data_IF_042215613196
#
_entry.id   IF_042215613196
#
_cell.length_a   1.000
_cell.length_b   1.000
_cell.length_c   1.000
_cell.angle_alpha   90.00
_cell.angle_beta   90.00
_cell.angle_gamma   90.00
#
_symmetry.space_group_name_H-M   'P 1'
#
loop_
_entity.id
_entity.type
_entity.pdbx_description
1 polymer ?
#
# COMPACT_ATOMS: atom_id res chain seq x y z
N UNK A 1 -2.71 -6.30 11.16
CA UNK A 1 -3.52 -5.40 11.61
C UNK A 1 -4.26 -3.84 10.76
N UNK A 2 -2.95 -3.71 9.69
CA UNK A 2 -3.70 -2.46 8.94
C UNK A 2 -5.01 -2.81 7.63
N UNK A 3 -5.68 -3.51 8.02
CA UNK A 3 -6.85 -3.68 7.14
C UNK A 3 -7.95 -3.39 8.24
N UNK A 4 -8.02 -3.16 8.94
CA UNK A 4 -9.12 -3.20 9.54
C UNK A 4 -9.86 -1.61 9.25
N UNK A 5 -8.72 -0.31 9.64
CA UNK A 5 -8.97 0.79 9.03
C UNK A 5 -9.35 0.87 7.43
N UNK A 6 -8.81 -0.02 6.87
CA UNK A 6 -8.86 0.27 4.92
C UNK A 6 -10.09 -0.33 5.35
N UNK A 7 -11.12 -1.03 5.89
CA UNK A 7 -12.41 -0.95 5.23
C UNK A 7 -13.40 -0.83 6.78
N UNK A 8 -15.15 -0.82 6.40
CA UNK A 8 -15.77 -0.52 7.42
C UNK A 8 -15.91 -2.09 8.64
N UNK A 9 -14.91 -1.90 9.42
CA UNK A 9 -14.82 -3.12 10.18
C UNK A 9 -15.70 -2.12 11.88
N UNK A 10 -16.30 -3.02 12.60
CA UNK A 10 -16.83 -2.23 13.71
C UNK A 10 -15.21 -1.91 14.54
N UNK A 11 -14.23 -2.33 14.64
CA UNK A 11 -12.89 -1.84 15.24
C UNK A 11 -12.17 -1.26 14.87
N UNK A 12 -12.78 -0.24 13.75
CA UNK A 12 -11.88 1.05 12.63
C UNK A 12 -11.59 1.43 13.97
N UNK A 13 -12.23 2.39 14.60
CA UNK A 13 -12.19 3.43 15.16
C UNK A 13 -11.43 3.09 16.41
N UNK A 14 -11.39 2.35 17.09
CA UNK A 14 -10.26 1.60 17.61
C UNK A 14 -8.70 1.71 17.25
N UNK A 15 -8.72 1.20 15.85
CA UNK A 15 -7.31 0.96 15.05
C UNK A 15 -6.87 2.39 14.49
N UNK A 16 -7.84 3.25 14.46
CA UNK A 16 -7.32 4.81 14.19
C UNK A 16 -6.74 5.36 15.35
N UNK A 17 -7.65 5.35 16.42
CA UNK A 17 -6.98 6.00 17.47
C UNK A 17 -6.16 5.46 17.97
N UNK A 18 -5.36 3.73 17.82
CA UNK A 18 -3.79 3.32 18.06
C UNK A 18 -3.06 4.06 17.36
N UNK A 19 -3.40 4.28 16.40
CA UNK A 19 -2.63 4.85 15.41
C UNK A 19 -2.52 6.05 15.30
N UNK A 20 -3.02 7.17 16.09
CA UNK A 20 -3.11 8.32 16.72
C UNK A 20 -2.25 8.41 17.67
N UNK A 21 -2.55 7.85 18.71
CA UNK A 21 -1.32 7.78 19.57
C UNK A 21 -0.23 7.37 19.21
N UNK A 22 -0.10 6.41 18.26
CA UNK A 22 1.45 6.11 17.28
C UNK A 22 2.32 7.63 16.93
N UNK A 23 1.19 8.60 16.03
CA UNK A 23 1.80 9.45 15.70
C UNK A 23 2.19 10.35 16.66
N UNK A 24 1.51 10.57 17.85
CA UNK A 24 1.68 11.39 18.90
C UNK A 24 3.67 11.09 19.37
N UNK A 25 3.32 9.77 19.58
CA UNK A 25 4.94 9.16 20.29
C UNK A 25 6.13 9.37 19.27
N UNK A 26 5.48 9.48 17.96
CA UNK A 26 6.54 9.79 16.87
C UNK A 26 7.21 10.95 17.05
N UNK A 27 6.37 12.13 16.96
CA UNK A 27 6.41 12.92 17.12
C UNK A 27 7.16 13.80 18.02
N UNK A 28 6.75 13.08 19.17
CA UNK A 28 7.50 13.25 20.54
C UNK A 28 8.76 12.83 20.55
N UNK A 29 9.01 12.07 19.35
CA UNK A 29 10.19 11.52 19.32
C UNK A 29 11.53 12.38 18.09
N UNK A 30 11.13 13.02 17.51
CA UNK A 30 10.79 13.77 16.58
C UNK A 30 11.33 13.27 15.57
N UNK A 31 10.41 12.40 15.51
CA UNK A 31 9.96 11.67 14.09
C UNK A 31 8.98 12.24 12.99
N UNK A 32 8.98 13.13 12.13
CA UNK A 32 8.05 14.25 11.35
C UNK A 32 7.92 13.56 9.39
N UNK A 33 8.11 12.02 9.47
CA UNK A 33 7.69 11.41 8.36
C UNK A 33 7.51 9.70 8.59
N UNK A 34 6.50 10.09 8.48
CA UNK A 34 5.55 8.48 7.99
C UNK A 34 5.78 7.58 6.43
N UNK A 35 6.47 6.85 6.18
CA UNK A 35 5.75 6.13 4.96
C UNK A 35 5.09 4.95 5.17
N UNK A 36 3.66 5.09 4.44
CA UNK A 36 2.44 4.14 4.83
C UNK A 36 2.32 3.22 3.48
N UNK A 37 1.53 2.27 3.62
CA UNK A 37 0.68 2.23 2.32
C UNK A 37 -1.16 1.94 2.69
N UNK A 38 -1.51 1.79 1.79
CA UNK A 38 -3.05 1.59 1.46
C UNK A 38 -4.10 0.12 0.82
N UNK A 39 -2.78 -1.06 0.78
CA UNK A 39 -2.94 -2.02 0.23
C UNK A 39 -3.72 -3.18 0.66
N UNK A 40 -5.47 -3.10 0.63
CA UNK A 40 -6.15 -4.16 0.91
C UNK A 40 -5.28 -5.67 0.92
N UNK A 41 -5.27 -6.17 1.94
CA UNK A 41 -4.88 -7.83 2.15
C UNK A 41 -3.61 -7.50 1.77
N UNK A 42 -3.10 -7.75 0.93
CA UNK A 42 -1.18 -7.82 0.16
C UNK A 42 -0.91 -6.89 0.22
N UNK A 43 0.17 -6.62 0.28
CA UNK A 43 1.06 -5.51 0.10
C UNK A 43 2.01 -5.76 -1.83
N UNK A 44 3.21 -5.39 -1.25
CA UNK A 44 3.90 -5.66 -2.75
C UNK A 44 3.48 -7.41 -3.30
N UNK A 45 3.17 -7.58 -4.24
CA UNK A 45 3.06 -8.77 -4.75
C UNK A 45 3.94 -9.35 -6.01
N UNK A 46 4.22 -10.56 -5.85
CA UNK A 46 5.21 -11.20 -6.68
C UNK A 46 5.01 -12.79 -6.86
N UNK A 47 5.51 -13.01 -8.35
CA UNK A 47 5.17 -14.37 -8.43
C UNK A 47 6.65 -15.70 -8.27
N UNK A 48 7.80 -15.29 -7.92
CA UNK A 48 9.20 -15.31 -8.32
C UNK A 48 9.98 -14.70 -7.35
N UNK A 49 10.26 -15.24 -6.17
CA UNK A 49 11.01 -13.89 -4.93
C UNK A 49 12.35 -14.57 -5.24
N UNK A 50 12.85 -15.20 -6.23
CA UNK A 50 14.40 -15.45 -6.80
C UNK A 50 14.99 -16.08 -8.25
N UNK A 51 14.16 -15.26 -8.64
CA UNK A 51 14.04 -15.43 -10.69
C UNK A 51 15.41 -15.15 -10.96
N UNK A 52 16.33 -16.38 -11.42
CA UNK A 52 17.43 -16.06 -12.20
C UNK A 52 18.04 -15.14 -13.29
N UNK A 53 18.68 -14.27 -13.21
CA UNK A 53 19.28 -13.70 -14.83
C UNK A 53 20.58 -13.94 -14.78
N UNK A 54 20.38 -14.00 -16.37
CA UNK A 54 21.69 -14.43 -17.08
C UNK A 54 23.14 -14.34 -16.48
N UNK A 55 23.01 -13.22 -15.74
CA UNK A 55 24.17 -13.15 -15.03
C UNK A 55 24.33 -13.73 -14.00
N UNK A 56 23.39 -14.06 -13.67
CA UNK A 56 23.55 -15.54 -12.28
C UNK A 56 23.17 -14.65 -11.12
N UNK A 57 22.51 -13.22 -11.01
CA UNK A 57 21.80 -12.73 -10.13
C UNK A 57 20.41 -12.91 -10.02
N UNK A 58 19.94 -12.94 -8.71
CA UNK A 58 18.43 -12.80 -8.35
C UNK A 58 17.52 -11.59 -8.45
N UNK A 59 16.47 -11.74 -8.86
CA UNK A 59 15.29 -11.12 -8.73
C UNK A 59 14.29 -11.44 -8.49
N UNK A 60 13.28 -10.42 -8.23
CA UNK A 60 11.84 -10.52 -7.60
C UNK A 60 11.24 -10.40 -9.35
N UNK A 61 10.35 -11.33 -9.17
CA UNK A 61 9.50 -11.01 -10.25
C UNK A 61 8.48 -10.97 -10.19
N UNK A 62 7.65 -10.52 -11.13
CA UNK A 62 5.88 -10.54 -10.88
C UNK A 62 5.92 -11.24 -12.68
N UNK A 63 4.58 -11.89 -12.44
CA UNK A 63 4.22 -12.59 -13.86
C UNK A 63 2.30 -12.79 -13.86
N UNK A 64 1.42 -11.76 -14.71
CA UNK A 64 0.21 -12.07 -14.58
C UNK A 64 -0.04 -13.34 -14.83
N UNK A 65 -0.06 -13.76 -15.64
CA UNK A 65 -0.68 -15.34 -15.94
C UNK A 65 -0.31 -16.24 -14.79
N UNK A 66 0.93 -16.30 -14.02
CA UNK A 66 0.85 -16.91 -12.89
C UNK A 66 -0.01 -16.35 -11.86
N UNK A 67 -0.35 -15.06 -11.56
CA UNK A 67 -1.01 -14.75 -10.69
C UNK A 67 -2.72 -15.04 -10.97
N UNK A 68 -3.16 -14.97 -12.41
CA UNK A 68 -4.53 -15.92 -13.11
C UNK A 68 -4.46 -17.13 -13.05
N UNK A 69 -3.27 -17.75 -12.92
CA UNK A 69 -3.49 -19.22 -12.18
C UNK A 69 -3.89 -19.52 -11.16
N UNK A 70 -3.28 -18.49 -10.13
CA UNK A 70 -3.17 -19.00 -8.76
C UNK A 70 -4.80 -18.58 -7.59
N UNK A 71 -5.39 -19.87 -7.09
CA UNK A 71 -6.37 -19.67 -6.33
C UNK A 71 -5.78 -18.92 -4.98
N UNK A 72 -6.45 -17.98 -4.93
CA UNK A 72 -6.28 -16.85 -3.83
C UNK A 72 -5.99 -17.75 -2.49
N UNK A 73 -6.41 -18.47 -2.04
CA UNK A 73 -6.68 -19.73 -0.91
C UNK A 73 -5.34 -20.57 -0.36
N UNK A 74 -4.54 -20.58 -2.18
CA UNK A 74 -3.51 -21.71 -2.45
C UNK A 74 -2.28 -20.80 -2.84
N UNK A 75 -2.05 -19.45 -3.03
CA UNK A 75 -0.96 -19.47 -3.35
C UNK A 75 0.16 -19.24 -2.30
N UNK A 76 -0.18 -19.32 -0.81
CA UNK A 76 0.85 -19.27 0.07
C UNK A 76 1.48 -20.70 -0.62
N UNK A 77 1.10 -22.19 -0.69
CA UNK A 77 1.72 -23.16 -0.94
C UNK A 77 2.74 -22.90 -2.00
N UNK A 78 2.55 -22.03 -3.19
CA UNK A 78 3.26 -22.47 -3.92
C UNK A 78 4.51 -21.38 -4.00
N UNK A 79 4.46 -19.92 -3.08
CA UNK A 79 5.12 -18.92 -2.84
C UNK A 79 6.27 -19.17 -1.99
N UNK A 80 5.99 -20.05 -0.75
CA UNK A 80 6.55 -20.57 0.29
C UNK A 80 7.88 -21.45 -0.08
N UNK A 81 7.70 -22.44 -1.44
CA UNK A 81 8.71 -23.33 -1.80
C UNK A 81 9.64 -22.51 -1.89
N UNK A 82 9.68 -20.78 -3.13
CA UNK A 82 10.48 -20.23 -3.77
C UNK A 82 11.34 -19.24 -2.29
N UNK A 83 11.00 -18.91 -1.40
CA UNK A 83 11.59 -17.99 -0.65
C UNK A 83 12.77 -18.27 0.22
N UNK A 84 13.46 -19.35 0.00
CA UNK A 84 14.36 -19.79 0.96
C UNK A 84 14.79 -18.91 2.27
N UNK A 85 13.35 -19.19 3.13
CA UNK A 85 13.32 -18.92 3.97
C UNK A 85 12.58 -17.73 4.07
N UNK A 86 12.69 -16.40 3.44
CA UNK A 86 12.38 -15.10 3.78
C UNK A 86 10.59 -14.92 3.43
N UNK A 87 10.34 -14.33 4.71
CA UNK A 87 8.86 -13.90 4.34
C UNK A 87 9.05 -12.58 4.04
N UNK A 88 7.75 -12.52 2.54
CA UNK A 88 7.05 -11.28 2.86
C UNK A 88 6.37 -10.36 3.38
N UNK A 89 6.14 -9.30 3.44
CA UNK A 89 5.20 -8.34 4.35
C UNK A 89 4.04 -8.81 4.03
N UNK A 90 3.18 -8.95 4.68
CA UNK A 90 1.90 -9.35 4.26
C UNK A 90 1.55 -10.75 3.67
N UNK A 91 2.44 -11.82 3.92
CA UNK A 91 2.36 -13.05 3.52
C UNK A 91 2.99 -13.75 4.77
N UNK A 92 3.11 -13.84 5.44
CA UNK A 92 3.49 -14.21 6.85
C UNK A 92 2.23 -15.73 6.80
N UNK A 93 2.56 -16.75 7.71
CA UNK A 93 1.91 -18.06 7.52
C UNK A 93 0.64 -17.77 8.36
N UNK A 94 0.50 -17.43 9.52
CA UNK A 94 -0.32 -16.55 9.86
C UNK A 94 -1.82 -15.56 9.82
N UNK A 95 -1.46 -14.95 9.04
CA UNK A 95 -1.93 -14.16 7.52
C UNK A 95 -2.46 -14.57 6.81
N UNK A 96 -1.84 -15.52 6.22
CA UNK A 96 -2.90 -16.55 5.06
C UNK A 96 -3.26 -17.66 5.66
N UNK A 97 -3.18 -17.92 6.83
CA UNK A 97 -4.27 -18.88 7.64
C UNK A 97 -5.76 -18.09 7.46
N UNK A 98 -5.75 -16.82 7.35
CA UNK A 98 -6.73 -16.22 7.47
C UNK A 98 -7.14 -15.39 6.04
N UNK A 99 -6.38 -15.61 5.04
CA UNK A 99 -6.80 -14.97 3.93
C UNK A 99 -8.04 -14.89 2.98
N UNK A 100 -8.70 -16.28 3.69
CA UNK A 100 -10.18 -16.07 2.76
C UNK A 100 -11.30 -15.29 3.75
N UNK A 101 -11.03 -15.13 5.04
CA UNK A 101 -11.72 -14.37 5.92
C UNK A 101 -11.28 -13.19 5.51
N UNK A 102 -10.36 -12.68 5.00
CA UNK A 102 -9.64 -10.96 4.55
C UNK A 102 -10.63 -10.90 3.43
N UNK A 103 -10.87 -11.80 2.16
CA UNK A 103 -11.12 -11.42 1.24
C UNK A 103 -12.72 -11.32 1.03
N UNK A 104 -13.31 -12.38 1.78
CA UNK A 104 -14.53 -12.43 2.29
C UNK A 104 -14.99 -10.75 3.05
N UNK A 105 -13.87 -9.97 3.74
CA UNK A 105 -14.10 -9.11 4.27
C UNK A 105 -14.09 -7.42 3.34
N UNK A 106 -13.38 -7.51 2.23
CA UNK A 106 -13.22 -7.36 1.06
C UNK A 106 -14.09 -7.47 -0.17
N UNK A 107 -15.24 -8.51 -0.29
CA UNK A 107 -15.94 -8.72 -0.60
C UNK A 107 -16.86 -7.21 -1.70
N UNK A 108 -17.47 -6.23 -0.90
CA UNK A 108 -18.24 -5.45 -1.21
C UNK A 108 -17.47 -4.30 -1.21
N UNK A 109 -15.74 -3.97 -1.20
CA UNK A 109 -14.93 -2.83 -0.69
C UNK A 109 -14.18 -2.97 -2.60
N UNK A 110 -15.36 -2.05 -3.57
CA UNK A 110 -14.77 -1.87 -4.59
C UNK A 110 -13.79 0.41 -4.43
N UNK A 111 -13.29 0.23 -5.99
CA UNK A 111 -12.25 1.81 -5.85
C UNK A 111 -13.19 2.83 -4.67
N UNK A 112 -14.03 2.91 -4.90
CA UNK A 112 -14.55 4.06 -4.89
C UNK A 112 -15.01 4.12 -2.98
N UNK A 113 -15.24 2.68 -2.14
CA UNK A 113 -15.35 2.20 -0.90
C UNK A 113 -13.77 2.69 -0.12
N UNK A 114 -13.13 1.84 -1.54
CA UNK A 114 -11.53 1.99 -0.58
C UNK A 114 -11.34 3.58 -0.48
N UNK A 115 -11.48 4.34 -1.63
CA UNK A 115 -11.15 6.25 -1.77
C UNK A 115 -11.82 6.57 0.10
N UNK A 116 -13.06 6.34 -0.03
CA UNK A 116 -14.13 6.89 1.07
C UNK A 116 -13.11 6.34 2.33
N UNK A 117 -12.81 4.85 2.38
CA UNK A 117 -12.14 4.53 3.73
C UNK A 117 -10.91 5.29 3.99
N UNK A 118 -10.14 5.51 2.59
CA UNK A 118 -8.79 6.38 3.15
C UNK A 118 -9.34 7.86 3.34
N UNK A 119 -9.96 8.48 2.68
CA UNK A 119 -10.47 9.73 3.25
C UNK A 119 -10.50 9.65 4.70
N UNK A 120 -11.89 8.94 4.99
CA UNK A 120 -12.17 8.93 6.63
C UNK A 120 -10.33 8.92 7.18
N UNK A 121 -9.97 7.50 7.29
CA UNK A 121 -8.34 7.76 8.10
C UNK A 121 -7.58 8.93 8.08
N UNK A 122 -7.68 9.61 6.82
CA UNK A 122 -6.71 10.69 6.61
C UNK A 122 -7.36 11.98 7.49
N UNK A 123 -8.48 11.79 7.06
CA UNK A 123 -9.61 13.19 7.67
C UNK A 123 -9.03 12.98 9.83
N UNK A 124 -9.15 11.62 10.07
CA UNK A 124 -8.89 11.09 11.13
C UNK A 124 -7.45 11.89 12.06
N UNK A 125 -6.54 11.49 10.92
CA UNK A 125 -5.55 11.52 11.84
C UNK A 125 -4.17 12.87 11.21
N UNK A 126 -5.20 13.53 10.23
CA UNK A 126 -4.59 15.05 10.04
C UNK A 126 -4.66 15.90 11.09
N UNK A 127 -5.43 16.41 12.25
CA UNK A 127 -5.20 17.18 13.08
C UNK A 127 -4.53 16.92 14.13
N UNK A 128 -3.51 15.28 13.87
CA UNK A 128 -2.78 14.87 15.02
C UNK A 128 -0.73 15.33 14.32
N UNK A 129 -1.31 15.15 12.84
CA UNK A 129 -0.10 15.27 11.65
C UNK A 129 0.30 16.65 12.14
N UNK A 130 -0.91 17.52 11.77
CA UNK A 130 -0.43 19.18 11.85
C UNK A 130 0.02 19.66 13.75
N UNK A 131 -0.15 18.84 14.60
CA UNK A 131 -0.23 19.38 16.06
C UNK A 131 1.24 19.04 16.08
N UNK A 132 2.01 17.93 15.49
CA UNK A 132 3.47 17.60 15.49
C UNK A 132 4.26 17.54 14.53
N UNK A 133 3.70 18.04 13.38
CA UNK A 133 4.45 18.61 12.12
C UNK A 133 4.69 16.87 11.30
N UNK A 134 3.60 15.98 11.41
CA UNK A 134 3.84 14.69 10.76
C UNK A 134 3.84 14.95 9.18
N UNK A 135 4.44 14.39 8.35
CA UNK A 135 4.60 14.30 6.89
C UNK A 135 4.01 12.69 6.66
N UNK A 136 2.67 12.38 6.35
CA UNK A 136 2.44 11.54 5.97
C UNK A 136 2.56 11.04 4.17
N UNK A 137 3.42 10.12 4.16
CA UNK A 137 3.62 9.67 2.43
C UNK A 137 3.19 9.13 2.12
N UNK A 138 1.88 8.10 1.31
CA UNK A 138 1.40 7.05 1.15
C UNK A 138 2.47 6.48 -0.30
N UNK A 139 2.75 4.88 0.15
CA UNK A 139 3.66 4.62 -0.74
C UNK A 139 2.23 3.92 -1.94
N UNK A 140 2.86 3.73 -3.26
CA UNK A 140 2.06 3.30 -4.41
C UNK A 140 1.45 1.90 -4.36
N UNK A 141 0.65 1.77 -4.69
CA UNK A 141 0.21 -0.17 -4.96
C UNK A 141 1.08 -0.68 -5.39
N UNK A 142 1.99 -1.88 -4.94
CA UNK A 142 2.79 -2.70 -6.00
C UNK A 142 2.03 -4.02 -6.17
N UNK A 143 1.92 -4.24 -7.54
CA UNK A 143 1.79 -3.98 -9.04
C UNK A 143 0.61 -2.36 -8.89
N UNK A 144 1.36 -1.27 -9.58
CA UNK A 144 0.22 -0.33 -9.74
C UNK A 144 -0.87 -0.71 -10.63
N UNK A 145 -1.88 -1.65 -9.99
CA UNK A 145 -3.04 -2.41 -10.89
C UNK A 145 -3.82 -3.26 -9.21
N UNK A 146 -5.12 -3.40 -9.95
CA UNK A 146 -5.55 -4.39 -9.06
C UNK A 146 -5.57 -6.23 -9.07
N UNK A 147 -5.40 -6.86 -7.96
CA UNK A 147 -4.44 -8.03 -8.11
C UNK A 147 -6.10 -9.29 -7.34
N UNK A 148 -6.40 -10.19 -7.57
CA UNK A 148 -6.99 -11.15 -7.24
C UNK A 148 -8.45 -10.74 -6.76
N UNK A 149 -8.89 -9.49 -7.56
CA UNK A 149 -9.97 -9.03 -7.85
C UNK A 149 -10.37 -7.87 -6.29
N UNK A 150 -8.68 -7.58 -5.58
CA UNK A 150 -8.67 -6.61 -4.46
C UNK A 150 -8.91 -4.96 -5.33
N UNK A 151 -8.92 -4.37 -4.88
CA UNK A 151 -9.05 -2.69 -5.44
C UNK A 151 -7.67 -2.57 -5.23
N UNK A 152 -7.04 -1.42 -5.97
CA UNK A 152 -5.55 -0.86 -5.89
C UNK A 152 -6.41 0.76 -6.20
N UNK A 153 -5.79 1.97 -4.99
CA UNK A 153 -5.84 3.11 -5.59
C UNK A 153 -5.06 4.01 -5.78
N UNK A 154 -4.08 3.96 -5.25
CA UNK A 154 -2.38 4.55 -5.26
C UNK A 154 -1.99 4.67 -6.78
N UNK A 155 -2.14 4.37 -7.69
CA UNK A 155 -1.56 3.62 -8.97
C UNK A 155 -1.44 4.56 -10.32
N UNK A 156 -1.87 5.12 -10.63
CA UNK A 156 -1.68 6.86 -11.34
C UNK A 156 -1.59 7.73 -11.18
N UNK A 157 -1.49 8.81 -11.58
CA UNK A 157 -1.49 10.59 -11.68
C UNK A 157 -2.69 10.81 -11.05
N UNK A 158 -3.82 10.39 -11.20
CA UNK A 158 -5.25 10.99 -11.26
C UNK A 158 -5.70 10.28 -10.26
N UNK A 159 -5.40 9.18 -9.91
CA UNK A 159 -6.12 9.21 -7.99
C UNK A 159 -5.52 9.34 -7.13
N UNK A 160 -3.80 10.04 -7.35
CA UNK A 160 -3.30 10.54 -6.26
C UNK A 160 -3.46 12.02 -5.99
N UNK A 161 -3.82 13.16 -7.21
CA UNK A 161 -4.12 13.82 -7.38
C UNK A 161 -5.46 13.89 -6.95
N UNK A 162 -6.71 12.79 -6.67
CA UNK A 162 -7.63 12.34 -6.48
C UNK A 162 -7.76 12.57 -4.60
N UNK A 163 -6.93 11.91 -4.06
CA UNK A 163 -6.59 11.50 -2.56
C UNK A 163 -5.97 12.94 -2.08
N UNK A 164 -5.41 13.51 -2.66
CA UNK A 164 -4.63 14.85 -2.35
C UNK A 164 -5.93 15.96 -2.08
N UNK A 165 -6.56 15.93 -2.93
CA UNK A 165 -8.20 16.98 -3.28
C UNK A 165 -8.77 16.48 -2.24
N UNK A 166 -9.28 15.34 -1.97
CA UNK A 166 -10.04 14.84 -0.99
C UNK A 166 -9.64 14.97 0.29
N UNK A 167 -8.30 15.10 0.91
CA UNK A 167 -8.05 15.73 2.12
C UNK A 167 -6.69 17.31 1.80
N UNK A 168 -6.85 18.36 1.61
CA UNK A 168 -5.94 19.14 0.85
C UNK A 168 -5.31 19.60 2.37
N UNK A 169 -4.25 18.66 2.86
CA UNK A 169 -3.62 19.49 3.43
C UNK A 169 -2.14 18.73 3.16
N UNK A 170 -1.14 20.02 3.67
CA UNK A 170 0.13 20.08 3.27
C UNK A 170 0.87 18.80 4.16
N UNK A 171 0.78 18.17 5.01
CA UNK A 171 1.24 17.20 5.68
C UNK A 171 0.54 15.76 4.39
N UNK A 172 -0.47 15.95 4.39
CA UNK A 172 -1.07 14.63 3.23
C UNK A 172 -0.09 14.37 1.93
N UNK A 173 0.40 14.03 1.69
CA UNK A 173 1.45 13.56 0.54
C UNK A 173 2.04 11.98 0.14
N UNK A 174 3.08 11.82 -0.97
CA UNK A 174 3.39 10.71 -1.36
C UNK A 174 4.72 10.25 -1.28
N UNK A 175 4.84 8.88 -0.95
CA UNK A 175 6.12 8.50 -1.03
C UNK A 175 6.37 8.17 -2.64
N UNK A 176 7.30 8.94 -3.49
CA UNK A 176 7.08 8.91 -4.83
C UNK A 176 8.16 7.62 -5.09
N UNK A 177 7.20 6.51 -5.64
CA UNK A 177 8.29 5.30 -5.53
C UNK A 177 8.46 4.73 -7.02
N UNK A 178 9.73 5.14 -7.60
CA UNK A 178 9.36 5.04 -9.34
C UNK A 178 9.54 3.53 -9.97
N UNK A 179 9.89 2.74 -9.23
CA UNK A 179 9.80 1.49 -9.21
C UNK A 179 7.83 0.59 -9.48
N UNK A 180 7.69 0.93 -7.84
CA UNK A 180 5.93 0.94 -8.00
C UNK A 180 5.55 1.10 -9.06
N UNK A 181 5.44 2.89 -9.15
CA UNK A 181 4.36 3.41 -10.58
C UNK A 181 5.00 3.12 -11.86
N UNK A 182 6.37 3.04 -12.25
CA UNK A 182 6.72 2.42 -13.35
C UNK A 182 6.62 0.74 -14.16
N UNK A 183 5.85 -0.05 -12.70
CA UNK A 183 5.59 -0.84 -13.18
C UNK A 183 4.01 -1.15 -14.13
N UNK A 184 3.69 0.23 -13.94
CA UNK A 184 2.18 0.12 -14.74
C UNK A 184 2.53 1.29 -15.85
N UNK A 185 3.38 0.93 -17.11
CA UNK A 185 3.67 1.37 -17.95
C UNK A 185 2.98 2.80 -19.17
N UNK A 186 1.47 3.52 -18.73
CA UNK A 186 0.99 4.03 -18.97
C UNK A 186 1.15 5.32 -18.05
N UNK A 187 2.21 5.13 -16.91
CA UNK A 187 2.68 6.65 -15.92
C UNK A 187 3.90 7.20 -16.79
N UNK A 188 3.45 8.34 -16.58
CA UNK A 188 4.53 9.60 -17.07
C UNK A 188 5.06 9.72 -15.72
N UNK A 189 6.11 9.06 -15.63
CA UNK A 189 6.88 9.58 -14.41
C UNK A 189 7.39 10.52 -13.93
N UNK A 190 8.27 11.12 -15.24
CA UNK A 190 8.49 12.46 -14.90
C UNK A 190 7.16 13.74 -14.70
N UNK A 191 6.49 13.33 -15.57
CA UNK A 191 4.57 14.17 -15.14
C UNK A 191 4.41 14.14 -14.01
N UNK A 192 4.66 12.58 -13.92
CA UNK A 192 3.77 12.68 -12.34
C UNK A 192 4.58 13.44 -11.06
N UNK A 193 5.90 13.63 -11.31
CA UNK A 193 6.61 14.20 -10.39
C UNK A 193 6.29 15.93 -10.58
N UNK A 194 6.20 16.22 -11.74
CA UNK A 194 5.91 17.64 -11.89
C UNK A 194 4.30 18.04 -11.39
N UNK A 195 3.43 17.36 -11.40
CA UNK A 195 1.93 17.08 -11.01
C UNK A 195 2.25 17.33 -9.49
N UNK A 196 3.19 16.98 -8.58
CA UNK A 196 2.97 16.37 -7.32
C UNK A 196 3.77 17.08 -6.19
N UNK A 197 4.63 18.05 -6.94
CA UNK A 197 5.15 19.62 -6.53
C UNK A 197 5.17 20.05 -4.91
N UNK A 198 5.78 19.39 -4.21
CA UNK A 198 4.92 20.13 -2.94
C UNK A 198 4.47 18.69 -1.96
N UNK A 199 4.10 18.27 -2.32
CA UNK A 199 3.69 17.04 -2.12
C UNK A 199 4.52 15.12 -2.12
N UNK A 200 5.40 14.98 -2.51
CA UNK A 200 6.34 14.33 -2.69
C UNK A 200 7.21 14.23 -1.11
N UNK A 201 6.71 13.92 -0.32
CA UNK A 201 7.47 14.02 1.32
C UNK A 201 8.32 12.90 1.25
N UNK A 202 8.89 11.71 0.11
CA UNK A 202 9.86 10.51 0.53
C UNK A 202 10.26 10.82 -1.18
N UNK A 203 11.05 10.12 -1.37
CA UNK A 203 11.33 9.61 -2.71
C UNK A 203 11.78 8.08 -2.77
N UNK A 204 11.77 7.31 -3.35
CA UNK A 204 12.09 6.12 -3.30
C UNK A 204 12.81 5.18 -4.78
N UNK A 205 13.70 5.93 -5.06
CA UNK A 205 14.09 5.37 -6.22
C UNK A 205 15.17 4.48 -6.64
N UNK A 206 14.16 3.16 -7.33
CA UNK A 206 14.82 1.97 -7.79
C UNK A 206 14.59 1.32 -9.18
#
# INVERSE_FOLDING_TARGET
LGDVYKRQSPDREQYIDNYIETLKHLGEEDIHLVCYNFMPVFDWTRTELARVRPDGSTVLAYKQSAVDALVPEKMFESIAGDANGAILPGWEPERMAKVKELFDAYRDVDDEKLFANLKYFLERIMPVCNEYDIKMAIHPDDPAWSVFGLPRIIINKENILRMMKMVDDPHNGVTFCSGSYGTNLENDLPDMIRSLKGRIHFAHVR
#
